data_IF_385151315673
#
_entry.id   IF_385151315673
#
_cell.length_a   1.000
_cell.length_b   1.000
_cell.length_c   1.000
_cell.angle_alpha   90.00
_cell.angle_beta   90.00
_cell.angle_gamma   90.00
#
_symmetry.space_group_name_H-M   'P 1'
#
loop_
_entity.id
_entity.type
_entity.pdbx_description
1 polymer ?
#
# COMPACT_ATOMS: atom_id res chain seq x y z
N UNK A 1 10.07 2.49 3.22
CA UNK A 1 11.27 2.88 2.26
C UNK A 1 10.73 4.28 1.24
N UNK A 2 9.52 4.61 1.65
CA UNK A 2 8.91 5.96 0.83
C UNK A 2 9.23 6.99 1.25
N UNK A 3 10.30 7.78 1.97
CA UNK A 3 10.48 8.35 2.61
C UNK A 3 11.49 8.85 1.79
N UNK A 4 11.50 9.99 0.36
CA UNK A 4 12.23 10.63 -0.13
C UNK A 4 11.48 11.75 -0.32
N UNK A 5 12.34 12.60 -0.25
CA UNK A 5 12.68 14.35 -0.47
C UNK A 5 12.51 14.92 -1.87
N UNK A 6 12.78 13.67 -2.64
CA UNK A 6 13.71 14.31 -4.16
C UNK A 6 13.42 12.99 -4.91
N UNK A 7 12.64 12.92 -6.20
CA UNK A 7 12.78 12.04 -6.99
C UNK A 7 13.94 12.16 -7.54
N UNK A 8 14.50 10.64 -8.53
CA UNK A 8 15.66 10.31 -9.09
C UNK A 8 15.76 11.02 -10.47
N UNK A 9 16.28 12.41 -10.66
CA UNK A 9 16.59 13.15 -12.24
C UNK A 9 16.84 12.55 -12.90
N UNK A 10 17.05 10.63 -13.25
CA UNK A 10 17.27 9.79 -14.30
C UNK A 10 16.13 8.86 -14.62
N UNK A 11 15.50 8.95 -13.65
CA UNK A 11 14.76 7.38 -14.20
C UNK A 11 13.37 8.47 -14.00
N UNK A 12 12.72 9.27 -13.74
CA UNK A 12 11.39 10.53 -14.24
C UNK A 12 12.11 10.36 -15.80
N UNK A 13 12.95 11.01 -16.14
CA UNK A 13 13.32 10.37 -18.23
C UNK A 13 13.33 9.47 -18.65
N UNK A 14 13.97 8.47 -17.72
CA UNK A 14 13.80 7.15 -18.65
C UNK A 14 12.65 6.20 -18.86
N UNK A 15 11.64 6.61 -17.82
CA UNK A 15 10.41 5.62 -17.70
C UNK A 15 9.05 6.88 -17.68
N UNK A 16 9.23 7.80 -17.87
CA UNK A 16 7.87 9.27 -17.28
C UNK A 16 6.76 8.62 -18.63
N UNK A 17 6.95 8.33 -19.95
CA UNK A 17 6.46 7.63 -20.79
C UNK A 17 5.17 7.15 -20.68
N UNK A 18 6.09 6.06 -20.22
CA UNK A 18 5.74 4.39 -20.04
C UNK A 18 4.97 4.28 -18.34
N UNK A 19 4.55 5.61 -17.76
CA UNK A 19 3.60 5.36 -16.90
C UNK A 19 1.89 5.71 -16.68
N UNK A 20 1.60 4.90 -16.99
CA UNK A 20 -0.06 5.98 -16.91
C UNK A 20 -0.69 6.60 -15.89
N UNK A 21 -0.35 6.58 -14.44
CA UNK A 21 -0.18 8.01 -13.71
C UNK A 21 0.43 7.46 -12.37
N UNK A 22 -0.03 8.14 -11.11
CA UNK A 22 0.53 7.92 -10.01
C UNK A 22 -0.45 8.44 -9.04
N UNK A 23 -0.29 7.71 -7.70
CA UNK A 23 -1.58 8.15 -6.60
C UNK A 23 -0.53 7.87 -5.44
N UNK A 24 -0.87 8.78 -4.62
CA UNK A 24 -0.68 9.06 -3.11
C UNK A 24 -1.66 8.22 -1.95
N UNK A 25 -0.84 8.02 -1.19
CA UNK A 25 -1.62 7.39 -0.12
C UNK A 25 -1.09 7.58 0.99
N UNK A 26 -2.29 7.87 2.66
CA UNK A 26 -1.54 8.15 3.49
C UNK A 26 -0.90 7.12 4.44
N UNK A 27 -0.73 7.53 5.35
CA UNK A 27 0.04 6.00 6.49
C UNK A 27 -0.94 5.30 6.89
N UNK A 28 -1.71 6.17 7.21
CA UNK A 28 -3.22 5.47 8.12
C UNK A 28 -3.77 4.59 6.98
N UNK A 29 -4.00 4.81 5.61
CA UNK A 29 -4.26 3.47 4.39
C UNK A 29 -3.12 2.74 4.30
N UNK A 30 -1.85 3.03 4.83
CA UNK A 30 -0.80 1.54 4.08
C UNK A 30 -1.02 1.17 6.17
N UNK A 31 -1.33 1.69 6.99
CA UNK A 31 -1.47 1.25 7.93
C UNK A 31 -3.07 0.12 7.80
N UNK A 32 -4.55 0.22 7.75
CA UNK A 32 -5.15 -0.30 7.07
C UNK A 32 -4.98 -1.26 6.01
N UNK A 33 -4.23 -1.06 5.40
CA UNK A 33 -3.78 -2.17 3.94
C UNK A 33 -2.92 -3.55 4.83
N UNK A 34 -2.07 -2.93 5.66
CA UNK A 34 -1.20 -3.96 5.86
C UNK A 34 -1.61 -4.98 7.26
N UNK A 35 -3.11 -4.64 7.77
CA UNK A 35 -3.68 -5.35 8.97
C UNK A 35 -4.71 -6.28 8.03
N UNK A 36 -5.30 -5.77 7.32
CA UNK A 36 -5.95 -6.83 5.95
C UNK A 36 -5.43 -7.22 5.02
N UNK A 37 -4.21 -7.16 4.86
CA UNK A 37 -3.37 -8.45 3.89
C UNK A 37 -2.47 -9.04 5.16
N UNK A 38 -2.80 -9.33 5.96
CA UNK A 38 -2.07 -10.56 6.96
C UNK A 38 -3.31 -10.80 7.39
N UNK A 39 -4.42 -10.57 7.57
CA UNK A 39 -6.02 -11.23 7.93
C UNK A 39 -6.82 -11.65 6.77
N UNK A 40 -6.32 -11.30 5.40
CA UNK A 40 -6.69 -12.05 4.68
C UNK A 40 -6.14 -13.31 3.97
N UNK A 41 -4.55 -12.85 4.08
CA UNK A 41 -3.81 -13.82 3.08
C UNK A 41 -2.80 -14.04 4.12
N UNK A 42 -2.50 -14.25 5.22
CA UNK A 42 -1.42 -14.27 5.96
C UNK A 42 0.02 -13.76 5.75
N UNK A 43 -0.41 -12.67 4.72
CA UNK A 43 0.70 -11.29 4.66
C UNK A 43 1.38 -10.42 4.76
N UNK A 44 2.60 -10.88 5.98
CA UNK A 44 2.92 -9.61 6.87
C UNK A 44 4.18 -9.00 5.39
N UNK A 45 3.31 -7.60 5.69
CA UNK A 45 3.78 -6.52 4.72
C UNK A 45 4.67 -5.54 5.55
N UNK A 46 5.72 -4.85 5.68
CA UNK A 46 5.95 -3.24 5.88
C UNK A 46 4.93 -2.56 5.16
N UNK A 47 4.81 -1.47 6.17
CA UNK A 47 3.65 -0.35 5.44
C UNK A 47 4.24 0.28 4.15
N UNK A 48 5.51 0.62 3.77
CA UNK A 48 5.80 1.02 2.23
C UNK A 48 5.38 0.33 1.34
N UNK A 49 5.33 -1.55 1.53
CA UNK A 49 5.08 -2.17 0.34
C UNK A 49 3.48 -2.69 0.47
N UNK A 50 2.91 -1.74 0.88
CA UNK A 50 1.14 -1.69 0.91
C UNK A 50 0.92 -0.59 0.07
N UNK A 51 1.73 0.19 -0.47
CA UNK A 51 1.31 1.53 -1.29
C UNK A 51 0.66 0.58 -2.66
N UNK A 52 1.20 -0.18 -3.53
CA UNK A 52 0.84 -1.08 -4.74
C UNK A 52 -0.65 -1.27 -4.38
N UNK A 53 -1.05 -2.00 -3.26
CA UNK A 53 -2.30 -2.38 -3.18
C UNK A 53 -3.25 -1.42 -2.71
N UNK A 54 -3.42 -0.62 -2.41
CA UNK A 54 -3.77 0.49 -2.03
C UNK A 54 -3.98 1.54 -3.24
N UNK A 55 -2.62 1.55 -4.12
CA UNK A 55 -3.29 2.22 -4.96
C UNK A 55 -3.90 1.68 -6.40
N UNK A 56 -3.56 0.26 -6.35
CA UNK A 56 -4.64 -0.66 -7.11
C UNK A 56 -6.07 -0.62 -7.27
N UNK A 57 -6.39 -0.62 -5.78
CA UNK A 57 -7.78 0.10 -4.90
C UNK A 57 -7.83 1.12 -5.85
N UNK A 58 -7.48 2.55 -5.95
CA UNK A 58 -7.62 3.69 -6.63
C UNK A 58 -8.36 3.83 -7.86
N UNK A 59 -7.24 2.85 -8.86
CA UNK A 59 -7.61 2.28 -9.98
C UNK A 59 -8.80 1.31 -10.38
N UNK A 60 -8.91 0.62 -9.73
CA UNK A 60 -10.28 0.17 -9.52
C UNK A 60 -11.38 0.68 -9.53
N UNK A 61 -11.34 1.50 -8.37
CA UNK A 61 -12.90 2.46 -8.50
C UNK A 61 -12.98 3.40 -8.59
N UNK A 62 -11.94 4.28 -9.54
CA UNK A 62 -11.83 4.80 -10.65
C UNK A 62 -12.52 4.38 -12.21
N UNK A 63 -12.75 2.81 -12.11
CA UNK A 63 -12.84 1.99 -13.50
C UNK A 63 -11.53 2.23 -14.76
N UNK A 64 -10.76 2.78 -13.83
CA UNK A 64 -9.28 2.78 -14.67
C UNK A 64 -8.88 1.19 -15.18
N UNK A 65 -8.41 0.63 -16.24
CA UNK A 65 -7.81 -0.20 -16.66
C UNK A 65 -9.05 -1.69 -16.62
N UNK A 66 -9.88 -1.11 -17.10
CA UNK A 66 -11.26 -2.03 -17.43
C UNK A 66 -11.62 -2.84 -16.77
N UNK A 67 -12.81 -4.01 -16.71
CA UNK A 67 -13.36 -4.62 -15.66
C UNK A 67 -12.56 -6.05 -15.81
N UNK A 68 -11.72 -6.61 -16.69
CA UNK A 68 -11.40 -7.67 -16.68
C UNK A 68 -9.70 -7.78 -17.18
N UNK A 69 -9.34 -7.25 -16.50
CA UNK A 69 -7.94 -7.06 -16.14
C UNK A 69 -7.42 -7.96 -15.21
N UNK A 70 -5.97 -8.49 -15.18
CA UNK A 70 -5.46 -9.15 -13.70
C UNK A 70 -4.82 -7.79 -13.55
N UNK A 71 -5.09 -7.03 -12.14
CA UNK A 71 -3.98 -6.24 -11.33
C UNK A 71 -2.93 -7.11 -10.59
N UNK A 72 -1.79 -6.97 -10.89
CA UNK A 72 -0.89 -7.17 -9.99
C UNK A 72 0.12 -5.63 -9.64
N UNK A 73 -0.02 -6.13 -8.11
CA UNK A 73 0.89 -5.73 -7.00
C UNK A 73 2.19 -5.54 -6.74
N UNK A 74 3.36 -4.96 -6.45
CA UNK A 74 4.45 -4.98 -6.38
C UNK A 74 4.41 -5.10 -4.80
N UNK A 75 4.74 -5.74 -4.10
CA UNK A 75 4.84 -6.32 -2.85
C UNK A 75 6.50 -5.80 -2.10
N UNK A 76 7.23 -5.25 -1.76
CA UNK A 76 8.37 -4.28 -1.26
C UNK A 76 9.50 -5.17 -0.50
N UNK A 77 8.55 -5.60 0.80
CA UNK A 77 9.20 -6.00 1.95
C UNK A 77 8.39 -6.33 3.00
N UNK A 78 8.62 -6.57 3.71
CA UNK A 78 8.34 -6.78 4.96
C UNK A 78 8.67 -8.41 5.84
N UNK A 79 9.23 -9.24 5.02
CA UNK A 79 9.80 -10.60 5.61
C UNK A 79 10.99 -10.41 7.06
N UNK A 80 11.51 -9.34 6.29
CA UNK A 80 12.72 -9.32 7.97
C UNK A 80 12.45 -7.94 8.72
N UNK A 81 10.79 -7.91 8.75
CA UNK A 81 10.23 -7.00 9.92
C UNK A 81 10.43 -7.89 11.31
N UNK A 82 10.99 -6.91 12.60
CA UNK A 82 11.04 -8.07 13.75
C UNK A 82 9.29 -7.97 14.39
N UNK A 83 9.29 -9.38 14.85
CA UNK A 83 7.74 -9.37 15.16
C UNK A 83 7.06 -8.76 16.25
N UNK A 84 7.68 -8.10 16.95
CA UNK A 84 7.03 -7.39 17.93
C UNK A 84 6.62 -5.75 16.83
N UNK A 85 7.76 -5.10 16.39
CA UNK A 85 7.60 -3.91 15.68
C UNK A 85 6.37 -4.00 14.80
N UNK A 86 6.02 -5.26 14.42
CA UNK A 86 5.15 -5.71 12.79
C UNK A 86 3.72 -6.15 13.80
N UNK A 87 3.91 -6.44 14.88
CA UNK A 87 2.55 -6.43 16.11
C UNK A 87 1.90 -5.08 16.54
N UNK A 88 2.69 -4.38 16.62
CA UNK A 88 2.44 -2.82 17.02
C UNK A 88 1.96 -2.02 15.87
N UNK A 89 2.49 -2.41 14.44
CA UNK A 89 2.39 -2.03 13.60
C UNK A 89 0.51 -2.67 12.87
N UNK A 90 0.41 -3.62 13.14
CA UNK A 90 -0.95 -5.05 12.69
C UNK A 90 -2.21 -3.99 13.35
N UNK A 91 -1.36 -3.66 14.58
CA UNK A 91 -2.69 -3.40 16.05
C UNK A 91 -3.06 -2.04 16.02
N UNK A 92 -2.19 -1.14 15.28
CA UNK A 92 -2.56 0.13 14.62
C UNK A 92 -3.60 0.75 13.62
N UNK A 93 -3.22 -0.65 12.47
CA UNK A 93 -3.99 -0.79 11.55
C UNK A 93 -5.35 -1.09 11.81
N UNK A 94 -5.43 -2.31 12.76
CA UNK A 94 -6.82 -3.34 13.23
C UNK A 94 -7.47 -1.66 13.77
N UNK A 95 -6.60 -0.87 14.93
CA UNK A 95 -7.72 0.44 15.22
C UNK A 95 -8.34 1.50 14.46
N UNK A 96 -7.46 1.56 13.58
CA UNK A 96 -8.33 2.42 12.08
C UNK A 96 -9.06 1.89 11.41
N UNK A 97 -9.12 0.37 11.32
CA UNK A 97 -10.54 -0.30 10.39
C UNK A 97 -11.54 -0.70 11.15
N UNK A 98 -11.70 -0.76 12.61
CA UNK A 98 -13.21 -0.53 13.28
C UNK A 98 -14.12 0.60 13.15
N UNK A 99 -15.25 0.06 12.65
CA UNK A 99 -16.31 1.08 12.61
C UNK A 99 -16.13 2.08 13.90
N UNK A 100 -16.30 3.64 13.83
CA UNK A 100 -15.93 4.33 14.86
C UNK A 100 -17.44 4.04 16.05
N UNK A 101 -16.92 3.88 16.65
CA UNK A 101 -18.70 3.73 18.04
C UNK A 101 -19.71 5.05 17.64
N UNK A 102 -20.92 4.21 17.94
CA UNK A 102 -21.99 5.31 18.07
C UNK A 102 -21.53 6.62 19.17
N UNK A 103 -21.99 7.79 17.82
CA UNK A 103 -21.53 9.40 18.20
C UNK A 103 -22.70 9.41 19.37
#
# INVERSE_FOLDING_TARGET
>A
GLAVGRPSGFVGKAVGDRVAGYATVTDDDLLRTLAVAEAAAGLRLEPSACAGLRAAGHVMAAGAGGAAGTHVAWLTGGSLMPDEEYAQLRDAGGRLSRPAGPR
#
